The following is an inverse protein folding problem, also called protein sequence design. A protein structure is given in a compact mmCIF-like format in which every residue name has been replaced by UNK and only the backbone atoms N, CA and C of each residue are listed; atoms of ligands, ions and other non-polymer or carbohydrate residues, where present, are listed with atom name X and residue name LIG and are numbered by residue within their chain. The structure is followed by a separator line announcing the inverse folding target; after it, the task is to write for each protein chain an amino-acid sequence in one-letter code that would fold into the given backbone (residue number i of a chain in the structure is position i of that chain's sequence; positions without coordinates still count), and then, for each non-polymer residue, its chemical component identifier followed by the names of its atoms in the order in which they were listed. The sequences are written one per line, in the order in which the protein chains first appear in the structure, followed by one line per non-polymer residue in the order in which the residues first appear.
data_IF_563759185052
#
_entry.id   IF_563759185052
#
_cell.length_a   1.000
_cell.length_b   1.000
_cell.length_c   1.000
_cell.angle_alpha   90.00
_cell.angle_beta   90.00
_cell.angle_gamma   90.00
#
_symmetry.space_group_name_H-M   'P 1'
#
loop_
_entity.id
_entity.type
_entity.pdbx_description
1 polymer ?
#
# COMPACT_ATOMS: atom_id res chain seq x y z
N UNK A 1 -15.66 -9.64 23.28
CA UNK A 1 -15.23 -9.24 21.78
C UNK A 1 -14.19 -10.18 21.10
N UNK A 2 -14.92 -10.83 20.20
CA UNK A 2 -14.31 -11.87 19.72
C UNK A 2 -13.30 -11.36 18.68
N UNK A 3 -12.31 -11.45 18.82
CA UNK A 3 -11.22 -10.44 17.47
C UNK A 3 -11.06 -11.88 16.49
N UNK A 4 -11.49 -11.53 15.40
CA UNK A 4 -11.79 -12.29 14.07
C UNK A 4 -10.45 -11.81 13.29
N UNK A 5 -9.72 -13.07 13.76
CA UNK A 5 -8.01 -12.87 13.67
C UNK A 5 -7.51 -13.27 11.83
N UNK A 6 -8.68 -13.51 11.31
CA UNK A 6 -8.48 -13.69 9.84
C UNK A 6 -8.21 -12.14 9.07
N UNK A 7 -9.44 -11.56 9.53
CA UNK A 7 -9.79 -9.83 8.90
C UNK A 7 -8.67 -9.35 9.83
N UNK A 8 -8.10 -9.60 10.30
CA UNK A 8 -7.56 -8.56 11.41
C UNK A 8 -5.76 -8.35 10.84
N UNK A 9 -5.19 -10.10 10.85
CA UNK A 9 -4.45 -10.71 9.77
C UNK A 9 -4.17 -9.64 8.24
N UNK A 10 -5.37 -9.67 7.81
CA UNK A 10 -5.34 -8.90 6.42
C UNK A 10 -5.47 -8.19 6.27
N UNK A 11 -6.25 -7.03 7.45
CA UNK A 11 -5.97 -5.74 7.56
C UNK A 11 -4.37 -5.73 7.79
N UNK A 12 -3.67 -5.98 8.57
CA UNK A 12 -2.57 -5.96 9.43
C UNK A 12 -1.50 -5.84 7.93
N UNK A 13 -1.56 -6.94 7.46
CA UNK A 13 -0.71 -7.33 5.78
C UNK A 13 -1.17 -5.76 4.79
N UNK A 14 -2.27 -5.22 4.38
CA UNK A 14 -2.31 -4.45 3.91
C UNK A 14 -1.75 -3.02 4.26
N UNK A 15 -1.74 -2.75 5.26
CA UNK A 15 -1.72 -1.14 5.89
C UNK A 15 0.33 -1.16 6.03
N UNK A 16 0.66 -2.68 6.48
CA UNK A 16 2.10 -3.20 6.51
C UNK A 16 2.68 -2.79 4.84
N UNK A 17 2.15 -2.82 3.81
CA UNK A 17 2.21 -2.90 2.40
C UNK A 17 2.31 -1.97 2.02
N UNK A 18 1.39 -0.66 2.43
CA UNK A 18 1.31 0.68 2.09
C UNK A 18 2.28 1.43 2.90
N UNK A 19 2.99 0.96 3.94
CA UNK A 19 4.49 1.32 4.32
C UNK A 19 5.61 0.97 3.80
N UNK A 20 5.71 -0.79 3.09
CA UNK A 20 6.78 -0.73 2.66
C UNK A 20 6.38 0.08 1.05
N UNK A 21 5.16 0.24 0.25
CA UNK A 21 5.32 0.61 -1.10
C UNK A 21 6.23 2.25 -0.88
N UNK A 22 6.34 3.02 -0.62
CA UNK A 22 6.76 4.74 -0.32
C UNK A 22 8.39 4.10 -0.06
N UNK A 23 9.00 3.44 1.03
CA UNK A 23 9.91 3.23 1.06
C UNK A 23 10.36 2.82 0.07
N UNK A 24 10.51 1.84 -0.34
CA UNK A 24 11.00 1.06 -1.37
C UNK A 24 10.96 1.40 -2.95
N UNK A 25 9.35 1.98 -3.46
CA UNK A 25 9.42 2.28 -4.81
C UNK A 25 9.55 4.04 -4.72
N UNK A 26 9.46 4.37 -3.50
CA UNK A 26 9.77 5.87 -3.24
C UNK A 26 11.61 5.82 -4.14
N UNK A 27 12.31 5.41 -3.64
CA UNK A 27 13.52 5.04 -3.86
C UNK A 27 13.53 4.73 -5.47
N UNK A 28 12.92 3.72 -6.20
CA UNK A 28 13.52 3.31 -7.26
C UNK A 28 13.01 4.60 -8.38
N UNK A 29 11.58 5.15 -7.79
CA UNK A 29 11.28 6.37 -8.65
C UNK A 29 12.29 7.86 -8.83
N UNK A 30 12.75 7.96 -7.29
CA UNK A 30 13.61 9.04 -7.33
C UNK A 30 14.62 8.36 -7.74
N UNK A 31 15.43 7.43 -8.28
CA UNK A 31 16.25 6.58 -9.22
C UNK A 31 16.10 6.61 -10.49
N UNK A 32 15.22 6.43 -10.58
CA UNK A 32 14.15 6.78 -12.10
C UNK A 32 14.26 7.92 -13.24
N UNK A 33 13.92 8.49 -11.90
CA UNK A 33 13.66 9.84 -12.91
C UNK A 33 15.40 10.75 -12.32
N UNK A 34 15.96 10.54 -11.75
CA UNK A 34 17.63 11.19 -11.36
C UNK A 34 18.44 10.59 -12.97
N UNK A 35 18.12 9.43 -12.94
CA UNK A 35 19.27 8.20 -13.49
C UNK A 35 19.03 7.96 -15.07
N UNK A 36 17.58 8.35 -15.77
CA UNK A 36 16.77 7.60 -16.97
C UNK A 36 15.78 9.34 -17.76
N UNK A 37 16.53 10.08 -16.88
CA UNK A 37 15.91 11.10 -17.74
C UNK A 37 14.03 11.14 -17.29
N UNK A 38 13.43 10.99 -16.39
CA UNK A 38 12.30 10.82 -16.02
C UNK A 38 11.20 9.96 -17.04
N UNK A 39 11.88 9.03 -17.49
CA UNK A 39 11.17 8.02 -17.91
C UNK A 39 10.62 6.63 -17.22
N UNK A 40 9.41 6.62 -17.09
CA UNK A 40 9.12 5.37 -16.35
C UNK A 40 8.58 4.02 -17.44
N UNK A 41 9.38 2.84 -16.46
CA UNK A 41 9.63 1.53 -18.10
C UNK A 41 7.90 1.35 -18.04
N UNK A 42 6.96 1.64 -16.89
CA UNK A 42 5.78 0.86 -16.76
C UNK A 42 4.39 1.73 -16.54
N UNK A 43 3.03 1.49 -16.93
CA UNK A 43 2.15 2.46 -16.27
C UNK A 43 1.95 1.78 -14.89
N UNK A 44 2.37 0.46 -14.34
CA UNK A 44 2.65 -0.33 -12.81
C UNK A 44 3.66 0.55 -12.35
N UNK A 45 4.76 0.98 -12.80
CA UNK A 45 5.75 2.14 -11.99
C UNK A 45 5.87 3.75 -11.77
N UNK A 46 4.69 4.12 -12.74
CA UNK A 46 4.20 5.51 -12.48
C UNK A 46 3.76 5.94 -11.30
N UNK A 47 3.69 7.13 -11.08
CA UNK A 47 3.12 7.63 -9.85
C UNK A 47 1.99 7.92 -9.32
N UNK A 48 0.72 7.42 -10.42
CA UNK A 48 -0.70 7.53 -10.12
C UNK A 48 -1.11 6.48 -10.07
N UNK A 49 -0.83 4.80 -10.81
CA UNK A 49 -1.01 3.88 -9.86
C UNK A 49 -0.87 3.56 -8.93
N UNK A 50 0.69 3.55 -8.43
CA UNK A 50 0.56 3.32 -6.87
C UNK A 50 -0.08 4.67 -6.43
N UNK A 51 -0.53 5.39 -6.58
CA UNK A 51 -1.01 6.64 -5.06
C UNK A 51 -2.57 5.69 -5.30
N UNK A 52 -2.96 5.14 -6.24
CA UNK A 52 -4.45 4.49 -6.30
C UNK A 52 -4.28 3.11 -5.78
N UNK A 53 -2.97 2.27 -5.53
CA UNK A 53 -2.66 1.19 -4.93
C UNK A 53 -2.48 1.26 -3.39
N UNK A 54 -1.84 2.84 -3.10
CA UNK A 54 -1.92 2.92 -1.31
C UNK A 54 -3.34 3.34 -1.32
N UNK A 55 -4.36 4.16 -2.06
CA UNK A 55 -5.55 4.41 -1.25
C UNK A 55 -6.47 3.13 -1.28
N UNK A 56 -6.25 2.38 -2.09
CA UNK A 56 -6.96 0.97 -2.13
C UNK A 56 -6.42 -0.08 -0.99
N UNK A 57 -5.44 0.06 -0.27
CA UNK A 57 -4.65 -0.96 0.38
C UNK A 57 -4.64 -0.30 1.55
N UNK A 58 -4.81 1.17 1.77
CA UNK A 58 -4.61 2.05 3.09
C UNK A 58 -6.31 1.76 3.66
N UNK A 59 -7.34 1.95 2.48
CA UNK A 59 -8.88 1.60 2.66
C UNK A 59 -9.27 0.60 3.36
N UNK A 60 -8.90 -0.65 2.91
CA UNK A 60 -9.11 -2.24 2.47
C UNK A 60 -8.23 -2.41 4.19
N UNK A 61 -7.03 -2.08 4.48
CA UNK A 61 -6.59 -2.30 5.94
C UNK A 61 -6.75 -1.87 6.83
N UNK A 62 -7.19 -0.79 6.80
CA UNK A 62 -8.48 0.58 7.70
C UNK A 62 -9.36 -0.56 8.17
N UNK A 63 -10.56 -0.97 7.20
CA UNK A 63 -11.46 -1.25 7.00
C UNK A 63 -11.47 -2.70 7.85
N UNK A 64 -10.41 -3.91 7.39
CA UNK A 64 -10.63 -5.29 7.80
C UNK A 64 -9.89 -5.09 9.21
N UNK A 65 -9.33 -4.43 9.74
CA UNK A 65 -8.73 -3.96 10.88
C UNK A 65 -9.32 -3.73 11.78
N UNK A 66 -10.51 -2.93 11.79
CA UNK A 66 -11.47 -2.70 12.26
C UNK A 66 -12.23 -3.72 12.76
N UNK A 67 -13.16 -4.68 11.45
CA UNK A 67 -13.58 -5.44 11.38
C UNK A 67 -13.08 -6.64 12.38
N UNK A 68 -11.53 -6.62 12.07
CA UNK A 68 -11.37 -7.70 12.95
C UNK A 68 -11.05 -7.60 14.04
N UNK A 69 -10.78 -6.25 14.57
CA UNK A 69 -11.19 -6.13 16.15
C UNK A 69 -12.47 -6.11 16.63
N UNK A 70 -14.10 -6.49 15.61
CA UNK A 70 -14.95 -6.00 16.37
C UNK A 70 -15.60 -4.11 16.86
N UNK A 71 -14.66 -3.79 15.98
CA UNK A 71 -14.70 -2.16 16.54
C UNK A 71 -16.17 -1.62 15.74
N UNK A 72 -16.08 -2.29 14.41
CA UNK A 72 -17.38 -1.71 13.31
C UNK A 72 -18.01 -2.89 13.00
#
# INVERSE_FOLDING_TARGET
MDINVEELIAGLFFLAYVVYGPLVKGGFWKQNWTNKGGRWVTAAEGPIFFVCMIILFLTLGVVLTLEGLNVI
#
